data_IF_618691001357
#
_entry.id   IF_618691001357
#
_cell.length_a   1.000
_cell.length_b   1.000
_cell.length_c   1.000
_cell.angle_alpha   90.00
_cell.angle_beta   90.00
_cell.angle_gamma   90.00
#
_symmetry.space_group_name_H-M   'P 1'
#
loop_
_entity.id
_entity.type
_entity.pdbx_description
1 polymer ?
#
# COMPACT_ATOMS: atom_id res chain seq x y z
N UNK A 1 -13.03 -20.96 24.80
CA UNK A 1 -11.88 -20.37 24.98
C UNK A 1 -12.49 -19.12 24.13
N UNK A 2 -13.13 -17.99 24.66
CA UNK A 2 -13.05 -16.63 24.06
C UNK A 2 -12.24 -15.95 23.36
N UNK A 3 -11.09 -16.11 22.93
CA UNK A 3 -10.13 -15.57 22.50
C UNK A 3 -9.52 -16.14 21.00
N UNK A 4 -10.25 -17.52 20.27
CA UNK A 4 -9.48 -18.06 19.54
C UNK A 4 -9.03 -17.56 18.49
N UNK A 5 -9.52 -16.09 17.80
CA UNK A 5 -9.24 -15.55 17.03
C UNK A 5 -8.09 -14.95 16.97
N UNK A 6 -7.35 -14.73 18.18
CA UNK A 6 -6.30 -13.70 18.52
C UNK A 6 -4.87 -14.63 18.34
N UNK A 7 -3.81 -13.60 17.96
CA UNK A 7 -2.17 -14.36 18.01
C UNK A 7 -1.60 -14.00 19.13
N UNK A 8 -1.76 -15.25 19.67
CA UNK A 8 -0.74 -14.78 21.25
C UNK A 8 0.66 -15.21 20.71
N UNK A 9 1.33 -13.98 21.44
CA UNK A 9 2.53 -14.41 21.36
C UNK A 9 2.82 -15.59 22.96
N UNK A 10 3.56 -16.68 22.73
CA UNK A 10 3.58 -17.52 23.57
C UNK A 10 5.09 -17.87 23.93
N UNK A 11 5.75 -18.05 24.98
CA UNK A 11 7.43 -18.46 24.90
C UNK A 11 7.39 -19.33 26.35
N UNK A 12 8.21 -20.29 26.14
CA UNK A 12 8.34 -21.37 27.11
C UNK A 12 8.69 -20.87 28.67
N UNK A 13 7.94 -21.40 29.73
CA UNK A 13 8.36 -20.46 31.03
C UNK A 13 10.02 -20.84 31.38
N UNK A 14 10.35 -20.28 31.79
CA UNK A 14 11.85 -20.40 32.05
C UNK A 14 13.08 -20.02 31.03
N UNK A 15 12.19 -19.79 29.74
CA UNK A 15 13.43 -19.43 28.44
C UNK A 15 13.93 -18.29 28.01
N UNK A 16 14.52 -18.12 27.65
CA UNK A 16 15.30 -16.62 27.21
C UNK A 16 15.00 -16.51 25.29
N UNK A 17 14.37 -17.68 24.91
CA UNK A 17 14.09 -17.39 23.44
C UNK A 17 13.20 -16.45 23.25
N UNK A 18 12.82 -15.68 21.88
CA UNK A 18 12.01 -14.59 22.04
C UNK A 18 10.77 -15.46 21.65
N UNK A 19 9.52 -15.13 22.19
CA UNK A 19 8.15 -15.15 22.08
C UNK A 19 7.61 -16.12 20.35
N UNK A 20 7.43 -16.88 20.33
CA UNK A 20 6.82 -17.20 18.91
C UNK A 20 5.13 -17.13 19.04
N UNK A 21 4.49 -16.48 17.81
CA UNK A 21 3.63 -16.70 17.29
C UNK A 21 2.57 -17.54 17.41
N UNK A 22 1.39 -17.88 17.94
CA UNK A 22 0.69 -18.79 18.28
C UNK A 22 -1.07 -18.77 17.84
N UNK A 23 -1.63 -19.30 16.97
CA UNK A 23 -2.79 -19.18 16.55
C UNK A 23 -3.44 -20.47 17.58
N UNK A 24 -4.94 -19.96 17.84
CA UNK A 24 -5.55 -20.82 18.35
C UNK A 24 -6.79 -21.05 17.15
N UNK A 25 -6.99 -22.46 17.32
CA UNK A 25 -8.16 -22.45 16.54
C UNK A 25 -8.51 -23.77 17.03
N UNK A 26 -10.39 -23.65 17.29
CA UNK A 26 -11.28 -24.43 17.65
C UNK A 26 -11.60 -25.81 16.35
N UNK A 27 -11.26 -26.69 16.66
CA UNK A 27 -11.39 -28.16 15.96
C UNK A 27 -13.34 -28.34 16.29
N UNK A 28 -13.93 -28.52 15.13
CA UNK A 28 -15.21 -29.32 15.25
C UNK A 28 -14.96 -30.12 16.04
N UNK A 29 -16.48 -30.44 16.46
CA UNK A 29 -16.79 -31.52 17.81
C UNK A 29 -16.05 -31.49 18.97
N UNK A 30 -16.17 -30.24 19.35
CA UNK A 30 -15.35 -30.02 20.82
C UNK A 30 -14.04 -29.99 21.47
N UNK A 31 -13.57 -30.87 20.75
CA UNK A 31 -12.12 -30.64 20.86
C UNK A 31 -11.19 -29.52 20.66
N UNK A 32 -10.39 -28.72 21.64
CA UNK A 32 -9.48 -27.61 21.19
C UNK A 32 -8.05 -28.17 20.70
N UNK A 33 -7.94 -27.79 19.75
CA UNK A 33 -6.95 -28.12 18.92
C UNK A 33 -5.96 -26.72 18.45
N UNK A 34 -4.75 -26.83 19.23
CA UNK A 34 -3.65 -25.77 18.94
C UNK A 34 -3.06 -25.72 18.03
N UNK A 35 -2.77 -24.93 16.71
CA UNK A 35 -2.36 -25.18 15.60
C UNK A 35 -1.15 -24.22 15.90
N UNK A 36 0.02 -24.53 15.77
CA UNK A 36 1.12 -23.78 15.98
C UNK A 36 1.39 -23.37 14.43
N UNK A 37 1.41 -21.98 13.72
CA UNK A 37 2.00 -21.70 12.75
C UNK A 37 2.91 -20.51 13.34
N UNK A 38 4.29 -21.14 12.06
CA UNK A 38 5.33 -20.18 12.28
C UNK A 38 5.81 -19.24 11.13
N UNK A 39 4.45 -19.78 9.89
CA UNK A 39 4.46 -18.90 9.30
C UNK A 39 5.16 -19.83 7.47
N UNK A 40 5.43 -20.77 8.08
CA UNK A 40 5.71 -21.75 6.46
C UNK A 40 4.50 -23.12 6.78
N UNK A 41 4.06 -22.94 5.53
CA UNK A 41 2.93 -24.17 5.87
C UNK A 41 3.31 -26.02 6.18
N UNK A 42 4.84 -26.00 6.71
CA UNK A 42 5.75 -26.94 6.34
C UNK A 42 5.97 -27.33 8.03
N UNK A 43 5.70 -25.70 8.85
CA UNK A 43 5.80 -25.96 10.15
C UNK A 43 4.50 -26.35 10.94
N UNK A 44 3.33 -26.54 10.52
CA UNK A 44 2.41 -26.87 11.15
C UNK A 44 2.39 -28.33 11.80
N UNK A 45 2.39 -27.69 13.17
CA UNK A 45 1.98 -28.75 14.54
C UNK A 45 0.51 -28.63 15.09
N UNK A 46 0.51 -29.66 15.08
CA UNK A 46 -0.76 -29.99 15.77
C UNK A 46 -0.59 -29.96 17.27
N UNK A 47 -0.58 -29.69 18.29
CA UNK A 47 -0.24 -29.20 19.55
C UNK A 47 -1.32 -29.58 20.60
N UNK A 48 -1.40 -30.46 21.59
CA UNK A 48 -2.80 -30.72 22.38
C UNK A 48 -2.50 -29.97 23.64
N UNK A 49 -3.35 -29.85 24.23
CA UNK A 49 -3.64 -28.48 25.14
C UNK A 49 -2.30 -29.11 26.72
N UNK A 50 -2.15 -30.22 26.55
CA UNK A 50 -1.12 -31.10 27.58
C UNK A 50 0.41 -30.25 27.40
N UNK A 51 0.05 -30.39 25.90
CA UNK A 51 1.92 -29.55 25.68
C UNK A 51 2.53 -28.31 25.73
N UNK A 52 0.73 -27.03 26.10
CA UNK A 52 1.43 -26.01 26.84
C UNK A 52 1.41 -25.80 28.34
N UNK A 53 1.45 -26.78 29.05
CA UNK A 53 1.91 -26.58 30.67
C UNK A 53 2.93 -25.92 31.28
N UNK A 54 4.32 -25.98 30.15
CA UNK A 54 5.11 -25.27 30.15
C UNK A 54 5.19 -23.71 29.61
N UNK A 55 4.14 -23.54 28.97
CA UNK A 55 3.80 -22.27 27.59
C UNK A 55 3.27 -21.23 28.60
N UNK A 56 3.79 -19.85 28.64
CA UNK A 56 3.19 -18.74 29.22
C UNK A 56 2.53 -17.54 27.50
N UNK A 57 1.76 -17.05 27.84
CA UNK A 57 1.01 -15.86 26.79
C UNK A 57 1.63 -14.75 27.32
N UNK A 58 2.75 -14.47 26.64
CA UNK A 58 3.31 -13.09 26.54
C UNK A 58 2.80 -11.93 26.06
N UNK A 59 2.06 -11.76 25.35
CA UNK A 59 1.08 -10.83 24.64
C UNK A 59 0.28 -11.26 23.83
N UNK A 60 -0.82 -10.61 23.54
CA UNK A 60 -1.97 -10.66 22.01
C UNK A 60 -1.51 -9.72 21.20
N UNK A 61 -0.92 -10.22 19.88
CA UNK A 61 -0.23 -9.31 19.02
C UNK A 61 -1.20 -8.32 18.67
N UNK A 62 -2.60 -8.87 18.29
CA UNK A 62 -3.78 -8.07 18.03
C UNK A 62 -4.41 -8.18 18.74
N UNK A 63 -4.88 -7.04 19.25
CA UNK A 63 -6.17 -6.90 19.92
C UNK A 63 -7.44 -6.71 19.35
N UNK A 64 -8.68 -7.61 19.66
CA UNK A 64 -9.44 -8.20 19.35
C UNK A 64 -10.68 -6.93 19.14
N UNK A 65 -10.03 -6.16 18.11
CA UNK A 65 -11.33 -5.28 17.71
C UNK A 65 -12.66 -5.87 17.35
N UNK A 66 -12.61 -6.74 16.36
CA UNK A 66 -13.52 -7.43 15.43
C UNK A 66 -14.24 -8.74 16.30
N UNK A 67 -13.62 -8.93 17.30
CA UNK A 67 -14.40 -10.35 18.70
C UNK A 67 -15.82 -10.32 18.72
N UNK A 68 -16.74 -9.05 19.07
CA UNK A 68 -18.21 -9.06 18.45
C UNK A 68 -18.64 -9.48 17.09
N UNK A 69 -18.37 -9.71 16.50
CA UNK A 69 -18.26 -10.29 14.85
C UNK A 69 -18.03 -12.12 14.23
N UNK A 70 -17.02 -12.15 15.08
CA UNK A 70 -16.33 -13.66 15.50
C UNK A 70 -17.57 -14.92 14.88
N UNK A 71 -18.65 -14.39 15.42
CA UNK A 71 -19.56 -15.75 15.74
C UNK A 71 -20.51 -15.08 13.77
N UNK A 72 -20.78 -14.14 13.62
CA UNK A 72 -21.26 -13.50 12.21
C UNK A 72 -20.50 -13.98 11.15
N UNK A 73 -19.01 -13.84 11.11
CA UNK A 73 -18.11 -14.45 10.10
C UNK A 73 -18.22 -15.68 10.37
N UNK A 74 -18.36 -17.29 11.23
CA UNK A 74 -18.45 -18.23 10.95
C UNK A 74 -19.50 -18.55 10.27
N UNK A 75 -20.56 -17.97 10.78
CA UNK A 75 -22.03 -17.79 10.04
C UNK A 75 -22.25 -17.48 8.52
N UNK A 76 -21.62 -16.56 8.08
CA UNK A 76 -21.10 -16.05 6.81
C UNK A 76 -20.67 -17.06 5.64
N UNK A 77 -20.12 -17.92 5.94
CA UNK A 77 -19.84 -18.73 5.46
C UNK A 77 -20.38 -20.24 5.39
N UNK A 78 -21.52 -20.80 6.25
CA UNK A 78 -22.21 -21.57 6.29
C UNK A 78 -22.88 -22.40 4.96
N UNK A 79 -22.98 -21.47 4.00
CA UNK A 79 -24.02 -21.85 2.81
C UNK A 79 -22.80 -22.06 1.76
N UNK A 80 -21.61 -21.73 1.71
CA UNK A 80 -20.50 -21.36 0.91
C UNK A 80 -18.86 -22.03 1.59
N UNK A 81 -18.77 -22.64 2.51
CA UNK A 81 -17.68 -23.41 2.98
C UNK A 81 -18.57 -24.67 3.73
N UNK A 82 -17.41 -25.56 3.86
CA UNK A 82 -17.54 -27.03 4.57
C UNK A 82 -17.10 -26.95 6.15
N UNK A 83 -16.06 -25.92 5.85
CA UNK A 83 -15.36 -25.75 7.19
C UNK A 83 -15.79 -24.07 7.79
N UNK A 84 -17.08 -23.70 7.78
CA UNK A 84 -17.15 -22.13 7.84
C UNK A 84 -16.44 -21.64 9.15
N UNK A 85 -16.58 -22.22 10.22
CA UNK A 85 -15.80 -21.79 11.45
C UNK A 85 -14.30 -21.14 11.07
N UNK A 86 -13.55 -22.24 10.48
CA UNK A 86 -12.09 -21.83 9.95
C UNK A 86 -12.42 -21.18 9.41
N UNK A 87 -12.96 -20.56 8.33
CA UNK A 87 -12.82 -19.50 7.06
C UNK A 87 -13.78 -18.16 8.22
N UNK A 88 -14.55 -18.07 8.80
CA UNK A 88 -14.87 -16.94 9.40
C UNK A 88 -13.28 -16.90 10.45
N UNK A 89 -12.99 -17.54 10.91
CA UNK A 89 -11.69 -17.59 11.83
C UNK A 89 -10.78 -16.73 11.40
N UNK A 90 -10.60 -17.17 10.13
CA UNK A 90 -9.34 -16.82 9.41
C UNK A 90 -9.68 -15.53 8.91
N UNK A 91 -11.09 -14.57 8.28
CA UNK A 91 -11.34 -13.44 8.01
C UNK A 91 -10.99 -12.61 8.99
N UNK A 92 -11.19 -13.23 10.82
CA UNK A 92 -11.24 -11.72 11.84
C UNK A 92 -9.92 -11.58 11.97
N UNK A 93 -9.25 -12.72 11.97
CA UNK A 93 -7.38 -13.05 11.70
C UNK A 93 -7.13 -11.65 11.18
N UNK A 94 -7.41 -12.52 9.24
CA UNK A 94 -6.91 -11.27 8.75
C UNK A 94 -7.23 -9.82 8.77
N UNK A 95 -8.65 -9.48 8.74
CA UNK A 95 -8.71 -7.98 9.08
C UNK A 95 -8.92 -7.62 10.45
N UNK A 96 -8.54 -8.28 11.82
CA UNK A 96 -8.21 -7.52 12.62
C UNK A 96 -6.38 -7.30 12.63
N UNK A 97 -5.78 -7.83 11.85
CA UNK A 97 -4.38 -7.78 11.15
C UNK A 97 -4.36 -6.66 10.86
N UNK A 98 -4.95 -6.28 9.56
CA UNK A 98 -5.23 -5.10 8.62
C UNK A 98 -5.76 -3.65 9.78
N UNK A 99 -6.23 -3.70 10.79
CA UNK A 99 -7.01 -2.77 11.49
C UNK A 99 -5.51 -2.43 12.18
N UNK A 100 -5.05 -3.36 12.91
CA UNK A 100 -3.90 -3.08 13.56
C UNK A 100 -2.80 -2.29 12.62
N UNK A 101 -2.68 -2.36 11.76
CA UNK A 101 -1.55 -2.27 10.56
C UNK A 101 -1.97 -0.51 9.97
N UNK A 102 -3.17 -0.31 10.07
CA UNK A 102 -3.80 0.91 9.66
C UNK A 102 -3.63 2.10 10.77
N UNK A 103 -3.70 1.11 12.17
CA UNK A 103 -3.72 2.34 13.17
C UNK A 103 -2.14 2.99 13.65
N UNK A 104 -1.07 1.83 13.16
CA UNK A 104 -0.10 2.65 12.91
C UNK A 104 0.10 3.78 11.79
N UNK A 105 -0.80 4.17 10.75
CA UNK A 105 -0.58 4.92 9.87
C UNK A 105 -2.05 6.34 10.19
N UNK A 106 -2.55 5.83 11.22
CA UNK A 106 -3.85 6.97 11.43
C UNK A 106 -3.63 7.72 12.72
N UNK A 107 -3.85 8.91 12.93
CA UNK A 107 -3.26 9.62 14.44
C UNK A 107 -4.09 8.57 15.92
N UNK A 108 -3.87 8.57 16.97
CA UNK A 108 -4.20 8.43 18.40
C UNK A 108 -6.20 8.52 17.87
N UNK A 109 -6.23 9.85 17.82
CA UNK A 109 -7.47 10.05 18.38
C UNK A 109 -8.20 9.72 17.25
N UNK A 110 -8.04 9.43 16.00
CA UNK A 110 -9.12 8.74 15.29
C UNK A 110 -9.26 7.61 15.27
N UNK A 111 -8.72 6.52 16.03
CA UNK A 111 -8.43 5.40 16.22
C UNK A 111 -9.91 4.91 16.41
N UNK A 112 -10.55 5.18 17.44
CA UNK A 112 -11.59 5.03 17.30
C UNK A 112 -13.10 5.07 16.36
N UNK A 113 -12.88 5.81 16.06
CA UNK A 113 -13.79 6.37 14.77
C UNK A 113 -13.41 5.23 13.60
N UNK A 114 -12.33 5.30 13.37
CA UNK A 114 -11.69 4.15 12.13
C UNK A 114 -12.18 3.01 12.54
N UNK A 115 -11.74 2.41 14.14
CA UNK A 115 -12.20 1.11 14.23
C UNK A 115 -13.68 0.99 13.91
N UNK A 116 -14.72 1.93 14.87
CA UNK A 116 -16.03 1.76 14.14
C UNK A 116 -16.48 1.37 13.13
N UNK A 117 -16.20 2.26 11.96
CA UNK A 117 -16.61 2.76 10.79
C UNK A 117 -15.76 1.28 10.12
N UNK A 118 -14.86 0.92 10.11
CA UNK A 118 -14.39 -0.44 9.73
C UNK A 118 -15.43 -1.45 10.31
N UNK A 119 -15.78 -1.65 10.60
CA UNK A 119 -16.48 -2.50 11.88
C UNK A 119 -18.14 -2.88 11.21
N UNK A 120 -18.44 -1.16 11.28
CA UNK A 120 -19.95 -1.38 10.03
C UNK A 120 -19.75 -2.25 8.90
N UNK A 121 -18.62 -1.36 8.38
CA UNK A 121 -18.46 -1.98 6.99
C UNK A 121 -18.45 -3.27 6.82
N UNK A 122 -17.48 -4.23 7.55
CA UNK A 122 -16.83 -5.63 7.44
C UNK A 122 -18.27 -5.93 8.17
N UNK A 123 -19.41 -5.80 9.06
CA UNK A 123 -20.22 -6.32 9.06
C UNK A 123 -21.23 -6.60 8.10
N UNK A 124 -21.48 -5.56 7.56
CA UNK A 124 -22.23 -5.53 6.23
C UNK A 124 -21.74 -6.11 5.03
N UNK A 125 -20.42 -6.32 4.95
CA UNK A 125 -19.76 -7.65 4.37
C UNK A 125 -20.28 -9.20 4.69
N UNK A 126 -19.75 -9.12 5.46
CA UNK A 126 -20.14 -10.62 6.29
C UNK A 126 -21.93 -10.76 6.10
N UNK A 127 -22.66 -10.02 6.43
CA UNK A 127 -24.19 -9.75 5.85
C UNK A 127 -24.34 -10.23 4.59
N UNK A 128 -23.82 -10.03 3.77
CA UNK A 128 -24.00 -9.88 2.27
C UNK A 128 -23.54 -11.24 2.02
N UNK A 129 -21.83 -11.86 2.33
CA UNK A 129 -21.52 -13.21 2.31
C UNK A 129 -22.44 -14.07 2.83
N UNK A 130 -23.15 -13.95 3.92
CA UNK A 130 -24.29 -14.96 4.77
C UNK A 130 -25.30 -15.48 3.58
N UNK A 131 -25.38 -14.77 2.40
CA UNK A 131 -26.53 -14.82 1.19
C UNK A 131 -25.84 -15.60 -0.12
N UNK A 132 -24.47 -15.77 0.16
CA UNK A 132 -23.89 -16.36 -1.16
C UNK A 132 -23.71 -17.83 -0.60
N UNK A 133 -24.24 -19.33 -1.31
CA UNK A 133 -24.35 -20.62 -1.46
C UNK A 133 -23.06 -21.29 -2.66
N UNK A 134 -22.64 -21.84 -2.24
CA UNK A 134 -22.18 -22.86 -3.05
C UNK A 134 -23.01 -24.09 -3.05
N UNK A 135 -22.70 -24.16 -5.33
CA UNK A 135 -23.97 -25.55 -5.22
C UNK A 135 -23.20 -26.66 -4.52
N UNK A 136 -21.83 -27.15 -4.48
CA UNK A 136 -20.89 -28.04 -3.90
C UNK A 136 -20.95 -28.51 -2.51
N UNK A 137 -21.91 -26.88 -1.54
CA UNK A 137 -22.02 -27.38 -0.41
C UNK A 137 -23.95 -27.64 0.20
N UNK A 138 -24.71 -26.83 -0.50
CA UNK A 138 -25.74 -26.98 -0.38
C UNK A 138 -26.68 -28.02 -1.20
N UNK A 139 -25.85 -28.79 -2.33
CA UNK A 139 -26.09 -29.51 -3.80
C UNK A 139 -26.76 -29.26 -4.49
N UNK A 140 -26.93 -29.82 -5.92
CA UNK A 140 -28.04 -28.78 -7.28
C UNK A 140 -29.09 -28.61 -7.06
N UNK A 141 -29.75 -29.75 -6.36
CA UNK A 141 -31.06 -29.77 -6.28
C UNK A 141 -31.45 -28.11 -5.96
N UNK A 142 -32.62 -27.61 -6.45
CA UNK A 142 -33.33 -26.27 -6.43
C UNK A 142 -32.26 -25.22 -6.09
N UNK A 143 -30.66 -25.31 -7.07
CA UNK A 143 -30.15 -24.29 -6.53
C UNK A 143 -30.45 -23.10 -7.76
N UNK A 144 -31.01 -21.88 -6.59
CA UNK A 144 -31.10 -20.86 -8.01
C UNK A 144 -29.96 -20.13 -8.60
N UNK A 145 -29.56 -20.13 -10.02
CA UNK A 145 -28.04 -19.53 -10.38
C UNK A 145 -28.34 -18.19 -10.26
N UNK A 146 -29.70 -17.24 -10.60
CA UNK A 146 -29.67 -15.73 -10.67
C UNK A 146 -30.09 -15.35 -9.05
N UNK A 147 -30.42 -16.17 -8.63
CA UNK A 147 -30.43 -15.62 -6.56
C UNK A 147 -29.05 -15.56 -5.95
N UNK A 148 -28.25 -16.75 -6.57
CA UNK A 148 -26.69 -16.66 -6.40
C UNK A 148 -25.76 -15.85 -6.94
N UNK A 149 -25.97 -15.22 -7.94
CA UNK A 149 -25.30 -14.08 -9.06
C UNK A 149 -25.56 -12.89 -8.14
N UNK A 150 -26.92 -12.45 -8.34
CA UNK A 150 -27.51 -11.44 -7.34
C UNK A 150 -26.69 -11.25 -5.85
N UNK A 151 -26.41 -12.33 -4.89
CA UNK A 151 -25.92 -12.23 -3.71
C UNK A 151 -24.95 -12.24 -3.71
N UNK A 152 -24.03 -12.54 -5.10
CA UNK A 152 -22.40 -12.32 -4.78
C UNK A 152 -22.11 -11.28 -5.73
N UNK A 153 -22.62 -10.50 -5.97
CA UNK A 153 -22.59 -9.25 -6.65
C UNK A 153 -22.73 -7.83 -5.64
N UNK A 154 -23.86 -8.63 -4.77
CA UNK A 154 -23.59 -7.59 -3.08
C UNK A 154 -22.88 -7.99 -2.43
N UNK A 155 -22.05 -9.36 -2.30
CA UNK A 155 -21.03 -9.75 -1.62
C UNK A 155 -19.90 -8.36 -2.18
N UNK A 156 -19.39 -8.77 -3.20
CA UNK A 156 -18.52 -8.07 -3.99
C UNK A 156 -18.56 -6.55 -4.02
N UNK A 157 -19.70 -5.97 -3.91
CA UNK A 157 -20.38 -4.47 -3.79
C UNK A 157 -19.47 -4.12 -2.66
N UNK A 158 -20.02 -4.84 -1.65
CA UNK A 158 -19.26 -4.69 -0.06
C UNK A 158 -18.15 -4.39 0.02
N UNK A 159 -17.37 -5.70 -0.50
CA UNK A 159 -16.08 -6.26 -0.55
C UNK A 159 -15.39 -4.98 -0.86
N UNK A 160 -15.58 -4.14 -2.13
CA UNK A 160 -15.27 -3.23 -2.62
C UNK A 160 -15.41 -1.95 -2.20
N UNK A 161 -16.32 -1.76 -1.50
CA UNK A 161 -16.64 -1.00 -0.49
C UNK A 161 -16.17 -0.18 0.42
N UNK A 162 -15.50 -1.64 1.38
CA UNK A 162 -14.35 -0.83 2.36
C UNK A 162 -13.46 -0.88 1.83
N UNK A 163 -12.99 -1.60 0.71
CA UNK A 163 -11.49 -1.46 0.41
C UNK A 163 -11.43 -0.03 -0.30
N UNK A 164 -12.20 0.44 -1.43
CA UNK A 164 -12.23 1.77 -1.39
C UNK A 164 -12.33 2.99 -0.40
N UNK A 165 -12.93 2.27 0.47
CA UNK A 165 -13.11 3.39 2.07
C UNK A 165 -12.02 3.52 2.57
N UNK A 166 -11.64 2.48 3.20
CA UNK A 166 -9.97 2.15 3.82
C UNK A 166 -8.84 2.92 2.84
N UNK A 167 -9.35 2.63 1.32
CA UNK A 167 -7.63 3.38 0.96
C UNK A 167 -8.03 4.72 0.71
N UNK A 168 -9.11 5.08 0.46
CA UNK A 168 -9.30 6.99 0.39
C UNK A 168 -9.06 7.13 2.24
N UNK A 169 -9.56 6.96 3.36
CA UNK A 169 -9.28 7.15 4.62
C UNK A 169 -7.50 7.24 4.93
N UNK A 170 -6.85 5.99 4.59
CA UNK A 170 -5.37 5.95 4.48
C UNK A 170 -4.20 7.11 3.47
N UNK A 171 -4.93 7.20 2.28
CA UNK A 171 -4.48 8.34 1.59
C UNK A 171 -5.00 9.66 1.85
N UNK A 172 -5.79 10.24 2.71
CA UNK A 172 -5.96 11.34 3.40
C UNK A 172 -5.43 11.71 4.89
N UNK A 173 -5.02 10.29 5.22
CA UNK A 173 -4.17 10.46 6.36
C UNK A 173 -2.57 10.88 6.00
N UNK A 174 -2.11 9.90 4.99
CA UNK A 174 -0.84 10.30 4.22
C UNK A 174 -0.62 11.79 4.01
N UNK A 175 -1.77 12.82 3.34
CA UNK A 175 -1.55 13.36 2.93
C UNK A 175 -1.73 14.32 3.73
N UNK A 176 -2.36 14.75 4.81
CA UNK A 176 -2.80 15.37 5.96
C UNK A 176 -1.36 15.52 6.42
N UNK A 177 -0.47 13.83 6.65
CA UNK A 177 1.17 13.69 7.79
C UNK A 177 1.48 14.61 6.54
N UNK A 178 2.20 14.65 5.20
CA UNK A 178 3.06 15.14 3.95
C UNK A 178 2.72 17.04 4.52
N UNK A 179 1.43 17.50 4.66
CA UNK A 179 0.90 18.71 4.66
C UNK A 179 1.61 19.06 5.91
N UNK A 180 1.54 18.58 6.89
CA UNK A 180 2.24 19.46 7.97
C UNK A 180 3.79 18.99 8.08
N UNK A 181 4.59 18.58 7.32
CA UNK A 181 5.97 17.97 7.32
C UNK A 181 6.41 19.90 6.82
N UNK A 182 7.24 20.06 7.27
CA UNK A 182 8.40 21.27 7.43
C UNK A 182 8.22 21.19 5.64
N UNK A 183 8.88 22.25 5.15
CA UNK A 183 8.67 22.64 3.74
C UNK A 183 9.93 22.24 3.30
N UNK A 184 11.04 22.44 4.49
CA UNK A 184 12.28 21.75 3.69
C UNK A 184 12.22 20.40 3.09
N UNK A 185 11.69 19.43 4.29
CA UNK A 185 11.64 18.13 4.17
C UNK A 185 10.50 17.39 2.88
N UNK A 186 10.02 18.28 2.33
CA UNK A 186 8.63 18.31 1.22
C UNK A 186 9.18 18.67 -0.02
N UNK A 187 10.39 19.55 0.14
CA UNK A 187 11.29 19.68 -1.46
C UNK A 187 12.07 18.63 -1.55
N UNK A 188 12.67 18.18 -0.31
CA UNK A 188 13.44 17.22 -0.32
C UNK A 188 13.13 16.08 -0.86
N UNK A 189 11.83 15.29 -0.29
CA UNK A 189 10.92 14.30 -0.63
C UNK A 189 10.79 14.49 -2.25
N UNK A 190 10.26 15.67 -2.88
CA UNK A 190 9.95 15.83 -4.41
C UNK A 190 10.96 15.78 -5.14
N UNK A 191 12.00 16.55 -4.69
CA UNK A 191 13.48 16.58 -5.13
C UNK A 191 13.92 14.49 -5.55
N UNK A 192 13.91 14.05 -4.42
CA UNK A 192 14.14 12.47 -4.33
C UNK A 192 13.30 12.08 -4.91
N UNK A 193 11.95 12.28 -5.16
CA UNK A 193 11.08 11.55 -5.95
C UNK A 193 11.01 11.70 -7.71
N UNK A 194 11.51 13.00 -8.15
CA UNK A 194 11.82 13.36 -9.15
C UNK A 194 12.74 13.37 -9.84
N UNK A 195 14.39 13.11 -8.90
CA UNK A 195 15.68 12.70 -8.91
C UNK A 195 15.38 10.88 -9.74
N UNK A 196 14.45 10.54 -9.01
CA UNK A 196 14.24 8.39 -9.27
C UNK A 196 13.56 8.60 -10.82
N UNK A 197 12.79 9.12 -10.79
CA UNK A 197 11.90 9.40 -12.43
C UNK A 197 12.56 9.71 -13.31
N UNK A 198 13.65 10.99 -13.17
CA UNK A 198 14.90 11.37 -14.00
C UNK A 198 16.00 10.24 -14.35
N UNK A 199 16.15 9.78 -13.03
CA UNK A 199 17.09 8.39 -13.44
C UNK A 199 16.97 7.38 -14.01
N UNK A 200 15.75 6.97 -13.70
CA UNK A 200 15.22 5.44 -14.07
C UNK A 200 14.57 6.21 -15.77
N UNK A 201 14.23 6.83 -16.12
CA UNK A 201 14.07 7.34 -17.57
C UNK A 201 15.38 7.51 -18.51
N UNK A 202 16.57 8.50 -17.80
CA UNK A 202 17.73 8.48 -18.56
C UNK A 202 18.35 7.52 -18.85
N UNK A 203 18.53 6.15 -17.72
CA UNK A 203 19.20 5.20 -18.08
C UNK A 203 18.45 4.32 -19.11
N UNK A 204 17.35 4.44 -19.50
CA UNK A 204 16.80 3.86 -20.24
C UNK A 204 17.06 4.65 -21.73
N UNK A 205 17.14 5.92 -22.31
CA UNK A 205 17.85 6.99 -23.01
C UNK A 205 19.04 6.11 -23.33
N UNK A 206 19.71 6.50 -22.42
CA UNK A 206 21.19 5.97 -22.73
C UNK A 206 21.52 4.48 -22.84
N UNK A 207 20.65 3.36 -22.51
CA UNK A 207 20.37 2.10 -22.94
C UNK A 207 20.02 2.21 -24.73
N UNK A 208 18.92 2.77 -24.89
CA UNK A 208 18.69 3.30 -26.57
C UNK A 208 19.49 4.06 -27.57
N UNK A 209 20.57 4.61 -26.96
CA UNK A 209 20.97 5.51 -27.55
C UNK A 209 22.63 4.41 -27.77
N UNK A 210 22.72 3.25 -26.75
CA UNK A 210 23.93 2.62 -27.06
C UNK A 210 23.49 1.37 -27.81
N UNK A 211 21.93 1.22 -27.88
CA UNK A 211 21.80 -0.35 -28.26
C UNK A 211 21.35 -1.14 -27.51
N UNK A 212 21.77 -1.14 -26.63
CA UNK A 212 21.54 -2.41 -25.50
C UNK A 212 20.23 -2.32 -25.30
N UNK A 213 19.25 -1.59 -25.42
CA UNK A 213 17.47 -1.57 -25.37
C UNK A 213 16.78 -1.83 -26.64
N UNK A 214 16.26 -1.90 -27.30
CA UNK A 214 15.12 -2.29 -28.51
C UNK A 214 13.53 -1.97 -28.41
N UNK A 215 13.09 -1.03 -28.92
CA UNK A 215 11.86 -1.34 -29.24
C UNK A 215 10.88 -0.11 -28.00
N UNK A 216 11.80 0.68 -27.67
CA UNK A 216 10.91 1.73 -26.85
C UNK A 216 11.35 2.94 -27.90
N UNK A 217 10.29 4.03 -27.93
CA UNK A 217 10.52 5.15 -28.35
C UNK A 217 11.21 5.97 -27.16
N UNK A 218 12.39 7.19 -28.03
CA UNK A 218 13.69 7.72 -27.07
C UNK A 218 12.58 8.63 -26.74
N UNK A 219 11.70 9.16 -27.23
CA UNK A 219 11.32 10.53 -27.23
C UNK A 219 10.14 10.57 -26.25
N UNK A 220 9.60 9.97 -26.16
CA UNK A 220 8.61 9.64 -25.06
C UNK A 220 9.32 9.97 -23.27
N UNK A 221 10.79 8.80 -23.28
CA UNK A 221 11.40 9.14 -21.84
C UNK A 221 11.68 10.72 -21.91
N UNK A 222 12.63 11.42 -22.99
CA UNK A 222 12.41 12.61 -22.64
C UNK A 222 11.43 13.08 -22.82
N UNK A 223 10.67 13.33 -22.96
CA UNK A 223 9.26 14.40 -22.76
C UNK A 223 8.42 13.69 -21.82
N UNK A 224 8.67 12.85 -20.45
CA UNK A 224 8.53 12.28 -19.46
C UNK A 224 9.12 13.03 -18.64
N UNK A 225 10.26 13.19 -18.78
CA UNK A 225 11.74 13.79 -17.71
C UNK A 225 11.18 15.72 -18.00
N UNK A 226 11.09 16.06 -19.04
CA UNK A 226 11.25 17.32 -19.73
C UNK A 226 9.43 17.76 -18.89
N UNK A 227 8.58 16.85 -18.63
CA UNK A 227 6.79 17.55 -18.35
C UNK A 227 6.91 17.16 -17.07
N UNK A 228 7.86 16.64 -16.37
CA UNK A 228 7.91 16.42 -14.97
C UNK A 228 8.80 17.39 -14.05
N UNK A 229 9.57 17.64 -14.96
CA UNK A 229 11.03 18.96 -14.74
C UNK A 229 9.89 20.30 -14.68
N UNK A 230 8.85 20.85 -15.90
CA UNK A 230 8.05 21.88 -16.07
C UNK A 230 7.45 21.72 -15.81
N UNK A 231 6.60 20.74 -14.46
CA UNK A 231 5.72 20.76 -13.79
C UNK A 231 6.43 21.40 -12.43
N UNK A 232 7.32 20.81 -11.75
CA UNK A 232 8.02 21.85 -10.59
C UNK A 232 8.37 23.47 -11.11
N UNK A 233 8.65 23.56 -12.21
CA UNK A 233 8.91 25.03 -13.00
C UNK A 233 7.54 25.97 -12.86
N UNK A 234 6.25 25.13 -13.38
CA UNK A 234 5.08 25.82 -13.21
C UNK A 234 4.33 26.35 -11.71
N UNK A 235 4.88 25.49 -10.74
CA UNK A 235 4.89 25.73 -9.75
C UNK A 235 5.54 26.99 -8.50
N UNK A 236 6.30 27.17 -9.16
CA UNK A 236 7.67 28.37 -8.75
C UNK A 236 8.54 27.53 -8.26
N UNK A 237 9.32 26.16 -8.19
CA UNK A 237 9.53 25.40 -7.11
C UNK A 237 11.02 25.66 -8.26
N UNK A 238 12.16 26.68 -7.67
CA UNK A 238 12.98 26.88 -8.95
C UNK A 238 14.19 26.16 -8.35
N UNK A 239 14.34 25.81 -7.11
CA UNK A 239 15.67 24.74 -6.60
C UNK A 239 15.22 23.41 -6.70
N UNK A 240 14.35 22.98 -6.61
CA UNK A 240 14.03 21.75 -7.79
C UNK A 240 14.31 21.59 -8.77
N UNK A 241 13.95 22.49 -9.79
CA UNK A 241 14.22 22.65 -11.17
C UNK A 241 15.74 22.65 -11.32
N UNK A 242 16.41 23.42 -10.58
CA UNK A 242 17.84 23.59 -10.75
C UNK A 242 18.78 22.53 -10.56
N UNK A 243 17.95 21.55 -9.21
CA UNK A 243 18.90 20.32 -8.99
C UNK A 243 18.47 19.27 -9.79
N UNK A 244 17.66 19.64 -11.18
CA UNK A 244 17.11 18.25 -12.03
C UNK A 244 17.97 18.89 -12.96
N UNK A 245 18.31 20.14 -13.20
CA UNK A 245 18.97 21.02 -14.50
C UNK A 245 20.14 20.39 -14.11
N UNK A 246 20.85 20.57 -13.21
CA UNK A 246 22.24 20.00 -12.72
C UNK A 246 22.34 18.58 -13.32
N UNK A 247 21.40 17.69 -12.27
CA UNK A 247 21.68 16.02 -12.18
C UNK A 247 21.41 15.90 -14.28
N UNK A 248 20.61 16.20 -14.47
CA UNK A 248 20.08 15.90 -15.95
C UNK A 248 21.31 16.59 -16.73
N UNK A 249 21.87 17.18 -16.69
CA UNK A 249 23.28 17.82 -17.42
C UNK A 249 24.50 17.08 -17.58
N UNK A 250 24.90 15.65 -16.11
CA UNK A 250 25.68 14.72 -16.13
C UNK A 250 24.98 14.01 -17.01
N UNK A 251 23.94 13.60 -17.41
CA UNK A 251 23.23 12.57 -18.60
C UNK A 251 23.67 12.89 -20.25
N UNK A 252 23.35 14.53 -20.44
CA UNK A 252 23.41 14.80 -21.63
C UNK A 252 24.83 14.59 -22.14
N UNK A 253 26.03 14.37 -20.94
CA UNK A 253 27.54 13.96 -21.84
C UNK A 253 27.53 12.51 -21.95
N UNK A 254 26.53 11.57 -21.65
CA UNK A 254 26.50 10.16 -21.70
C UNK A 254 25.65 10.09 -23.05
N UNK A 255 25.03 10.25 -24.01
CA UNK A 255 23.21 10.65 -24.51
C UNK A 255 23.96 11.16 -25.75
N UNK A 256 23.43 10.45 -27.21
CA UNK A 256 23.68 11.00 -28.69
C UNK A 256 22.99 12.60 -28.76
N UNK A 257 21.91 12.69 -28.08
CA UNK A 257 21.70 14.35 -28.19
C UNK A 257 20.93 14.44 -26.83
N UNK A 258 21.45 15.75 -26.38
CA UNK A 258 20.98 16.56 -24.97
C UNK A 258 19.30 16.26 -24.26
N UNK A 259 18.64 15.88 -23.59
CA UNK A 259 17.60 15.61 -22.89
C UNK A 259 17.01 17.13 -22.45
N UNK A 260 18.21 17.58 -21.81
CA UNK A 260 17.94 19.85 -21.89
C UNK A 260 18.52 20.27 -22.50
N UNK A 261 17.85 21.26 -23.27
CA UNK A 261 18.31 22.64 -24.19
C UNK A 261 17.71 23.64 -23.84
N UNK A 262 18.82 24.57 -23.97
CA UNK A 262 18.14 26.21 -23.99
C UNK A 262 16.37 26.04 -24.71
N UNK A 263 16.09 25.79 -25.45
CA UNK A 263 14.61 25.46 -25.65
C UNK A 263 13.64 25.27 -25.31
N UNK A 264 13.80 24.22 -24.01
CA UNK A 264 12.86 23.61 -23.16
C UNK A 264 12.28 24.28 -22.59
N UNK A 265 10.71 23.79 -21.99
CA UNK A 265 9.69 25.11 -21.68
C UNK A 265 9.77 25.80 -20.62
N UNK A 266 10.55 25.14 -19.85
CA UNK A 266 10.78 25.46 -18.43
C UNK A 266 11.39 26.89 -18.50
N UNK A 267 11.99 26.89 -19.37
CA UNK A 267 13.32 28.07 -19.73
C UNK A 267 12.20 29.01 -20.14
N UNK A 268 11.26 29.22 -20.60
CA UNK A 268 10.36 30.18 -21.79
C UNK A 268 8.88 30.41 -20.83
N UNK A 269 8.72 29.77 -19.82
CA UNK A 269 7.53 30.31 -18.56
C UNK A 269 7.92 31.92 -18.21
N UNK A 270 6.65 32.62 -18.77
CA UNK A 270 7.38 34.25 -18.74
C UNK A 270 7.52 34.87 -16.53
N UNK A 271 6.97 34.15 -16.19
CA UNK A 271 7.49 34.82 -14.17
C UNK A 271 8.42 33.73 -13.99
N UNK A 272 7.74 32.73 -13.15
CA UNK A 272 8.74 31.73 -12.81
C UNK A 272 9.71 31.40 -13.94
N UNK A 273 9.97 31.42 -14.97
CA UNK A 273 11.24 31.23 -15.94
C UNK A 273 11.84 32.46 -15.57
N UNK A 274 11.60 33.48 -15.39
CA UNK A 274 12.39 34.59 -15.02
C UNK A 274 13.35 34.36 -13.66
N UNK A 275 13.01 33.89 -12.34
CA UNK A 275 13.43 33.52 -11.27
C UNK A 275 14.18 32.22 -11.55
N UNK A 276 14.17 31.34 -12.19
CA UNK A 276 14.64 30.20 -12.58
C UNK A 276 15.89 30.18 -13.28
N UNK A 277 15.55 31.43 -14.55
CA UNK A 277 16.97 31.77 -15.62
C UNK A 277 18.12 33.08 -14.52
N UNK A 278 17.41 33.64 -13.29
CA UNK A 278 18.23 34.20 -12.60
C UNK A 278 19.07 33.51 -11.60
N UNK A 279 18.17 32.75 -10.70
CA UNK A 279 19.28 31.19 -10.09
C UNK A 279 20.10 30.78 -10.70
N UNK A 280 19.86 29.82 -11.96
CA UNK A 280 20.58 28.96 -12.56
C UNK A 280 21.34 30.10 -13.56
N UNK A 281 21.34 31.95 -13.16
CA UNK A 281 22.33 32.69 -14.13
C UNK A 281 22.06 32.20 -15.38
N UNK A 282 20.76 32.03 -15.96
CA UNK A 282 20.53 31.70 -17.72
C UNK A 282 20.42 32.84 -17.81
N UNK A 283 21.05 33.64 -18.92
CA UNK A 283 20.44 34.83 -19.76
C UNK A 283 19.18 34.14 -20.91
N UNK A 284 18.36 34.77 -20.70
CA UNK A 284 18.11 33.78 -22.54
C UNK A 284 18.79 34.82 -23.87
N UNK A 285 19.66 33.82 -24.32
CA UNK A 285 20.19 33.89 -25.28
C UNK A 285 19.36 33.94 -26.32
N UNK A 286 19.95 35.06 -27.61
CA UNK A 286 19.32 35.29 -28.62
C UNK A 286 19.64 33.89 -29.71
N UNK A 287 18.85 34.15 -30.52
CA UNK A 287 18.84 33.08 -31.22
C UNK A 287 20.58 32.40 -31.71
N UNK A 288 20.73 31.41 -31.51
CA UNK A 288 21.86 30.95 -31.57
C UNK A 288 23.14 31.20 -30.76
N UNK A 289 22.63 31.96 -29.71
CA UNK A 289 23.69 32.64 -28.65
C UNK A 289 23.76 31.67 -27.74
N UNK A 290 24.83 30.87 -26.77
CA UNK A 290 24.77 30.53 -25.89
C UNK A 290 23.82 30.82 -24.68
N UNK A 291 22.86 30.39 -23.88
CA UNK A 291 22.41 30.72 -22.99
C UNK A 291 23.47 31.34 -21.88
N UNK A 292 24.22 32.09 -21.94
CA UNK A 292 24.74 32.79 -21.29
C UNK A 292 23.82 32.89 -19.18
N UNK A 293 24.61 32.32 -18.72
CA UNK A 293 24.28 32.20 -17.06
C UNK A 293 25.33 33.55 -17.28
N UNK A 294 24.20 34.75 -16.37
CA UNK A 294 24.27 36.01 -15.89
C UNK A 294 25.08 35.33 -14.76
N UNK A 295 26.34 35.32 -14.69
CA UNK A 295 27.39 35.69 -13.34
C UNK A 295 26.92 37.00 -12.69
N UNK A 296 26.71 37.07 -11.91
CA UNK A 296 26.07 38.69 -11.42
C UNK A 296 27.47 39.55 -11.14
#
# INVERSE_FOLDING_TARGET
VKNAHRVAMIRKKESTEPPVPFHFRKKHLGMESFVHFSGKPEDEKELRPADFKNWEVTEFKYPGYLEDLWEAACNAYRWSSFDPDIRGESDIMIYEKEIHDDLKRIPAERHEEYITAYKQKFAAQLSALARCASPMVTGRSGFNVYKHEKANRTYQNRYEELRRWRDRILKTMERTKEEKLPEEEKQEKAWLSLKRDIESSADTIHELDTGKCRGYNRALFVSSILNKVSTYAGHGEVEIVQKAVEFISEYNTRVKKPIITPRNKFFTLPETAREIREKLNIVKGQENRELAFEGG
#
